data_IF_674196257340
#
_entry.id   IF_674196257340
#
_cell.length_a   1.000
_cell.length_b   1.000
_cell.length_c   1.000
_cell.angle_alpha   90.00
_cell.angle_beta   90.00
_cell.angle_gamma   90.00
#
_symmetry.space_group_name_H-M   'P 1'
#
loop_
_entity.id
_entity.type
_entity.pdbx_description
1 polymer ?
#
# COMPACT_ATOMS: atom_id res chain seq x y z
N UNK A 1 -37.05 -0.67 3.77
CA UNK A 1 -35.68 -0.77 4.61
C UNK A 1 -35.31 -0.05 5.21
N UNK A 2 -34.81 0.71 5.92
CA UNK A 2 -33.92 2.12 6.31
C UNK A 2 -32.99 2.13 6.19
N UNK A 3 -32.49 2.90 5.26
CA UNK A 3 -31.04 2.71 4.65
C UNK A 3 -29.80 2.91 5.73
N UNK A 4 -29.19 2.23 6.02
CA UNK A 4 -28.02 1.96 6.90
C UNK A 4 -27.41 3.48 6.07
N UNK A 5 -27.43 4.00 7.16
CA UNK A 5 -26.78 6.20 7.12
C UNK A 5 -25.75 6.38 7.00
N UNK A 6 -25.01 5.72 6.07
CA UNK A 6 -23.49 6.15 5.96
C UNK A 6 -22.50 5.59 7.03
N UNK A 7 -21.47 5.90 6.67
CA UNK A 7 -20.15 5.26 7.85
C UNK A 7 -19.94 6.23 8.66
N UNK A 8 -20.39 5.41 9.85
CA UNK A 8 -20.06 6.35 11.67
C UNK A 8 -18.47 6.74 11.32
N UNK A 9 -17.47 6.27 10.50
CA UNK A 9 -15.78 6.34 10.83
C UNK A 9 -15.74 7.12 9.43
N UNK A 10 -14.91 8.57 8.93
CA UNK A 10 -14.54 8.72 7.93
C UNK A 10 -13.70 8.11 6.99
N UNK A 11 -14.02 7.30 5.86
CA UNK A 11 -14.13 6.96 4.48
C UNK A 11 -12.56 7.20 4.45
N UNK A 12 -12.06 8.87 4.32
CA UNK A 12 -11.47 8.80 4.10
C UNK A 12 -9.85 8.77 5.03
N UNK A 13 -10.22 8.99 6.19
CA UNK A 13 -9.13 8.50 7.32
C UNK A 13 -8.48 7.02 6.89
N UNK A 14 -9.71 5.93 6.96
CA UNK A 14 -10.09 4.49 7.39
C UNK A 14 -8.63 4.05 5.73
N UNK A 15 -9.30 4.74 4.61
CA UNK A 15 -8.29 4.18 3.34
C UNK A 15 -6.86 4.60 3.30
N UNK A 16 -6.85 5.79 3.91
CA UNK A 16 -5.35 6.60 3.90
C UNK A 16 -4.41 5.58 5.34
N UNK A 17 -5.03 5.55 6.45
CA UNK A 17 -4.30 4.76 7.08
C UNK A 17 -4.49 3.05 7.14
N UNK A 18 -5.08 2.56 6.11
CA UNK A 18 -4.94 1.26 5.60
C UNK A 18 -3.46 1.06 4.47
N UNK A 19 -3.42 1.86 3.99
CA UNK A 19 -2.42 2.12 2.43
C UNK A 19 -1.14 2.82 3.34
N UNK A 20 -1.06 3.52 4.61
CA UNK A 20 -0.44 4.41 5.44
C UNK A 20 0.41 2.73 6.05
N UNK A 21 -0.11 2.13 6.60
CA UNK A 21 -0.06 1.04 6.99
C UNK A 21 0.96 -0.23 6.17
N UNK A 22 0.06 -0.68 5.40
CA UNK A 22 0.43 -1.24 4.14
C UNK A 22 1.93 -1.15 3.98
N UNK A 23 2.61 0.51 3.75
CA UNK A 23 3.18 1.12 3.14
C UNK A 23 4.45 0.82 4.29
N UNK A 24 4.00 1.06 5.44
CA UNK A 24 5.15 0.87 6.22
C UNK A 24 5.50 -0.45 6.62
N UNK A 25 4.49 -1.61 6.31
CA UNK A 25 4.75 -2.95 6.59
C UNK A 25 5.68 -3.45 5.86
N UNK A 26 5.39 -2.75 4.27
CA UNK A 26 6.66 -3.42 3.02
C UNK A 26 7.98 -2.75 3.11
N UNK A 27 8.06 -1.03 3.89
CA UNK A 27 9.39 -0.68 3.91
C UNK A 27 9.75 -1.55 5.08
N UNK A 28 9.76 -1.79 6.26
CA UNK A 28 10.34 -2.82 7.18
C UNK A 28 10.75 -3.63 6.73
N UNK A 29 10.14 -4.31 5.94
CA UNK A 29 10.15 -6.02 5.56
C UNK A 29 10.99 -6.51 3.97
N UNK A 30 10.95 -5.29 2.96
CA UNK A 30 11.57 -5.29 1.90
C UNK A 30 12.43 -4.41 1.23
N UNK A 31 12.41 -3.20 2.12
CA UNK A 31 13.12 -2.34 2.26
C UNK A 31 14.08 -1.57 3.84
N UNK A 32 14.27 -2.68 4.52
CA UNK A 32 14.43 -2.48 5.38
C UNK A 32 14.51 -1.31 6.40
N UNK A 33 13.39 -0.72 6.18
CA UNK A 33 13.18 1.01 6.52
C UNK A 33 13.60 2.20 6.53
N UNK A 34 14.29 2.19 5.60
CA UNK A 34 15.17 3.40 4.74
C UNK A 34 14.30 3.67 3.91
N UNK A 35 13.36 3.75 3.41
CA UNK A 35 12.64 4.57 2.43
C UNK A 35 11.88 5.93 3.19
N UNK A 36 11.90 7.02 2.80
CA UNK A 36 11.54 8.18 3.68
C UNK A 36 9.62 7.91 2.98
N UNK A 37 9.44 8.73 4.18
CA UNK A 37 7.74 8.67 4.34
C UNK A 37 7.35 9.52 3.29
N UNK A 38 6.41 9.46 2.00
CA UNK A 38 5.81 10.18 0.66
C UNK A 38 4.12 9.95 1.16
N UNK A 39 3.33 10.84 0.03
CA UNK A 39 2.29 11.18 0.39
C UNK A 39 1.64 9.73 -0.74
N UNK A 40 0.60 8.82 0.22
CA UNK A 40 -0.05 8.18 -0.59
C UNK A 40 -1.02 9.02 -1.07
N UNK A 41 -1.40 9.04 -2.42
CA UNK A 41 -2.61 9.71 -3.33
C UNK A 41 -3.61 8.74 -3.94
N UNK A 42 -4.82 9.13 -4.35
CA UNK A 42 -5.57 7.92 -5.13
C UNK A 42 -6.24 8.38 -6.33
N UNK A 43 -6.02 8.28 -7.21
CA UNK A 43 -5.53 8.80 -8.83
C UNK A 43 -6.36 7.97 -10.18
N UNK A 44 -7.53 8.43 -10.58
CA UNK A 44 -7.73 7.59 -11.64
C UNK A 44 -6.88 7.91 -13.03
N UNK A 45 -6.46 7.32 -13.40
CA UNK A 45 -5.83 7.56 -14.61
C UNK A 45 -5.43 6.37 -15.17
N UNK A 46 -6.14 6.28 -16.74
CA UNK A 46 -6.70 5.22 -17.57
C UNK A 46 -5.33 4.24 -18.26
N UNK A 47 -5.21 2.98 -18.02
CA UNK A 47 -4.09 2.24 -18.30
C UNK A 47 -2.80 2.38 -16.97
N UNK A 48 -3.22 2.60 -15.88
CA UNK A 48 -1.81 2.79 -14.80
C UNK A 48 -2.87 2.44 -13.70
N UNK A 49 -1.94 1.24 -12.84
CA UNK A 49 -2.50 0.76 -11.91
C UNK A 49 -1.89 1.91 -10.55
N UNK A 50 -0.72 2.40 -10.75
CA UNK A 50 -0.19 3.43 -9.76
C UNK A 50 0.97 4.21 -10.49
N UNK A 51 1.68 5.17 -9.94
CA UNK A 51 2.91 6.17 -10.00
C UNK A 51 3.69 6.62 -9.44
N UNK A 52 4.71 6.51 -9.25
CA UNK A 52 5.65 7.56 -8.51
C UNK A 52 5.97 8.94 -9.17
N UNK A 53 6.09 9.76 -8.56
CA UNK A 53 6.33 10.99 -8.59
C UNK A 53 7.33 11.66 -7.79
N UNK A 54 8.47 11.90 -8.05
CA UNK A 54 9.64 12.42 -6.88
C UNK A 54 9.31 13.88 -6.78
N UNK A 55 9.51 14.57 -5.47
CA UNK A 55 9.28 15.81 -4.82
C UNK A 55 8.06 16.57 -5.99
N UNK A 56 7.69 15.88 -5.64
CA UNK A 56 6.14 16.31 -6.05
C UNK A 56 5.00 17.02 -5.55
N UNK A 57 5.06 17.21 -4.22
CA UNK A 57 4.45 18.03 -3.00
C UNK A 57 5.57 18.92 -2.43
N UNK A 58 5.08 19.82 -1.78
CA UNK A 58 5.94 20.82 -0.43
C UNK A 58 5.14 21.15 0.64
N UNK A 59 5.88 21.12 1.71
CA UNK A 59 4.87 21.22 2.63
C UNK A 59 5.32 23.12 2.91
N UNK A 60 4.21 23.78 4.21
CA UNK A 60 4.55 25.29 4.02
C UNK A 60 5.91 25.96 4.52
N UNK A 61 6.73 25.34 5.48
CA UNK A 61 8.22 25.01 5.60
C UNK A 61 9.34 24.81 4.30
N UNK A 62 8.86 24.28 3.33
CA UNK A 62 9.39 24.76 2.18
C UNK A 62 10.25 22.92 2.11
N UNK A 63 9.66 22.01 3.20
CA UNK A 63 10.31 20.76 2.85
C UNK A 63 9.78 19.42 1.75
N UNK A 64 10.33 19.14 0.48
CA UNK A 64 9.52 18.16 -0.22
C UNK A 64 9.44 17.07 0.30
N UNK A 65 8.36 16.45 -0.26
CA UNK A 65 8.13 14.76 -0.25
C UNK A 65 7.86 14.39 -1.42
N UNK A 66 7.41 13.43 -1.94
CA UNK A 66 7.19 12.77 -3.02
C UNK A 66 5.78 12.30 -3.04
N UNK A 67 5.67 11.24 -4.18
CA UNK A 67 3.95 10.68 -4.47
C UNK A 67 3.88 9.24 -4.73
N UNK A 68 3.49 8.65 -4.25
CA UNK A 68 2.97 6.97 -4.71
C UNK A 68 1.83 7.35 -4.84
N UNK A 69 0.82 7.17 -6.14
CA UNK A 69 -0.43 7.57 -6.45
C UNK A 69 -0.76 6.11 -6.96
N UNK A 70 -1.98 5.25 -6.18
CA UNK A 70 -2.67 4.28 -6.49
C UNK A 70 -3.93 4.90 -7.15
N UNK A 71 -4.54 3.58 -8.25
CA UNK A 71 -5.88 4.21 -8.89
C UNK A 71 -6.77 3.29 -8.40
N UNK A 72 -7.93 3.60 -7.31
CA UNK A 72 -8.81 2.93 -6.73
C UNK A 72 -9.77 2.11 -7.44
N UNK A 73 -9.61 2.62 -9.03
CA UNK A 73 -10.27 1.72 -10.49
C UNK A 73 -10.21 0.16 -9.47
N UNK A 74 -8.78 -0.06 -9.45
CA UNK A 74 -8.52 -1.58 -9.80
C UNK A 74 -9.16 -2.33 -8.18
N UNK A 75 -9.21 -1.44 -7.44
CA UNK A 75 -9.31 -1.97 -5.79
C UNK A 75 -10.55 -3.41 -5.63
N UNK A 76 -11.98 -2.58 -6.48
CA UNK A 76 -13.01 -3.75 -6.68
C UNK A 76 -12.83 -4.52 -7.07
N UNK A 77 -11.80 -4.72 -8.33
CA UNK A 77 -12.19 -5.88 -9.47
C UNK A 77 -10.57 -6.62 -9.46
N UNK A 78 -9.49 -6.33 -9.07
CA UNK A 78 -8.48 -7.43 -8.51
C UNK A 78 -8.29 -7.40 -6.92
N UNK A 79 -8.05 -9.15 -7.56
CA UNK A 79 -7.33 -9.02 -5.71
C UNK A 79 -7.05 -7.91 -5.29
N UNK A 80 -6.49 -8.11 -3.68
CA UNK A 80 -6.35 -7.28 -2.67
C UNK A 80 -4.48 -7.22 -2.98
N UNK A 81 -4.17 -8.75 -3.27
CA UNK A 81 -2.81 -9.03 -3.31
C UNK A 81 -2.23 -7.99 -4.78
N UNK A 82 -2.66 -7.65 -5.80
CA UNK A 82 -2.55 -7.07 -7.03
C UNK A 82 -2.12 -5.59 -6.21
N UNK A 83 -3.08 -4.73 -5.99
CA UNK A 83 -2.99 -3.52 -5.24
C UNK A 83 -1.68 -3.33 -4.48
N UNK A 84 -1.45 -4.39 -3.71
CA UNK A 84 -0.07 -4.57 -2.87
C UNK A 84 0.96 -4.47 -3.30
N UNK A 85 0.65 -5.19 -4.50
CA UNK A 85 2.14 -5.72 -5.85
C UNK A 85 2.60 -4.02 -6.39
N UNK A 86 1.26 -2.86 -6.82
CA UNK A 86 1.38 -2.06 -7.15
C UNK A 86 1.99 -0.83 -6.45
N UNK A 87 1.84 -1.04 -4.94
CA UNK A 87 2.16 -0.13 -3.84
C UNK A 87 3.65 -0.50 -3.94
N UNK A 88 4.31 -1.92 -3.54
CA UNK A 88 5.51 -2.09 -3.54
C UNK A 88 6.58 -2.03 -4.97
N UNK A 89 5.37 -2.14 -6.16
CA UNK A 89 6.09 -1.40 -7.55
C UNK A 89 7.12 0.05 -7.30
N UNK A 90 5.78 0.82 -6.81
CA UNK A 90 6.16 1.77 -7.13
C UNK A 90 6.62 2.38 -5.43
N UNK A 91 7.17 1.86 -4.45
CA UNK A 91 8.02 2.02 -3.37
C UNK A 91 9.78 1.27 -3.82
N UNK A 92 9.28 0.71 -5.46
CA UNK A 92 10.93 0.28 -5.51
C UNK A 92 11.61 1.66 -6.82
N UNK A 93 10.62 2.32 -7.28
CA UNK A 93 10.35 3.65 -7.99
C UNK A 93 11.35 4.66 -6.71
N UNK A 94 10.93 4.45 -5.89
CA UNK A 94 10.69 5.62 -4.65
C UNK A 94 12.44 5.02 -3.68
N UNK A 95 12.70 3.73 -3.98
CA UNK A 95 13.71 3.08 -3.56
C UNK A 95 15.51 4.16 -4.34
N UNK A 96 15.14 3.66 -5.72
CA UNK A 96 15.58 3.39 -6.77
C UNK A 96 16.22 5.50 -6.68
N UNK A 97 15.21 6.91 -6.53
CA UNK A 97 15.33 7.70 -6.99
C UNK A 97 16.29 8.32 -5.50
N UNK A 98 16.30 7.40 -4.19
CA UNK A 98 16.81 8.14 -3.17
C UNK A 98 17.87 7.16 -2.90
N UNK A 99 18.13 5.53 -3.10
CA UNK A 99 19.57 5.31 -3.07
C UNK A 99 19.89 4.77 -4.03
N UNK A 100 19.58 4.63 -5.31
CA UNK A 100 19.90 4.44 -6.63
C UNK A 100 20.10 5.02 -7.57
N UNK A 101 20.30 4.65 -9.01
CA UNK A 101 20.72 5.51 -10.35
C UNK A 101 19.55 5.49 -11.19
N UNK A 102 18.32 6.18 -11.26
CA UNK A 102 17.36 6.25 -12.06
C UNK A 102 17.96 6.26 -13.07
N UNK A 103 17.30 5.76 -14.32
CA UNK A 103 17.93 6.10 -16.02
C UNK A 103 17.10 7.46 -16.26
N UNK A 104 16.80 7.79 -17.63
CA UNK A 104 16.58 8.75 -18.06
C UNK A 104 14.74 8.32 -17.64
N UNK A 105 14.13 10.11 -17.90
CA UNK A 105 12.92 9.70 -17.48
C UNK A 105 11.75 8.57 -18.11
N UNK A 106 11.06 7.90 -17.34
CA UNK A 106 10.05 6.71 -17.79
C UNK A 106 11.00 5.44 -18.02
N UNK A 107 12.55 4.97 -18.24
CA UNK A 107 13.25 4.11 -18.32
C UNK A 107 13.24 3.24 -16.97
N UNK A 108 12.94 2.11 -17.09
CA UNK A 108 13.19 1.04 -16.06
C UNK A 108 14.28 0.30 -16.18
N UNK A 109 15.69 0.56 -16.07
CA UNK A 109 16.93 -0.31 -15.71
C UNK A 109 17.31 -1.34 -15.28
N UNK A 110 18.78 -2.08 -15.36
CA UNK A 110 18.72 -3.32 -14.83
C UNK A 110 18.73 -2.65 -12.96
N UNK A 111 18.96 -1.66 -12.64
CA UNK A 111 19.36 -1.51 -11.08
C UNK A 111 17.80 -1.52 -10.65
N UNK A 112 17.09 -0.87 -11.36
CA UNK A 112 15.77 -1.23 -10.78
C UNK A 112 15.20 -2.74 -10.57
N UNK A 113 15.41 -3.32 -11.91
CA UNK A 113 14.48 -4.35 -12.23
C UNK A 113 15.49 -5.67 -11.22
N UNK A 114 16.69 -5.38 -10.80
CA UNK A 114 17.17 -5.96 -9.80
C UNK A 114 16.87 -6.05 -8.65
N UNK A 115 16.07 -4.50 -8.23
CA UNK A 115 15.76 -4.45 -6.92
C UNK A 115 13.99 -5.46 -6.70
N UNK A 116 13.29 -5.19 -7.93
CA UNK A 116 12.27 -5.65 -7.68
C UNK A 116 12.45 -6.91 -7.71
N UNK A 117 13.25 -7.63 -8.68
CA UNK A 117 13.60 -9.43 -8.33
C UNK A 117 13.72 -9.66 -7.43
N UNK A 118 15.11 -9.10 -6.18
CA UNK A 118 15.51 -9.50 -5.36
C UNK A 118 14.32 -9.21 -3.78
N UNK A 119 13.43 -8.30 -3.75
CA UNK A 119 12.52 -8.72 -3.07
C UNK A 119 10.52 -9.22 -3.38
N UNK A 120 10.87 -10.16 -4.98
CA UNK A 120 10.23 -11.36 -5.12
C UNK A 120 9.44 -10.59 -5.98
N UNK A 121 9.30 -10.02 -6.86
CA UNK A 121 8.44 -8.70 -7.84
C UNK A 121 9.31 -9.03 -9.20
N UNK A 122 8.83 -9.98 -10.20
CA UNK A 122 9.60 -10.27 -11.64
C UNK A 122 9.30 -8.96 -12.54
N UNK A 123 10.15 -8.33 -12.98
CA UNK A 123 9.85 -7.16 -14.10
C UNK A 123 9.10 -8.02 -15.91
N UNK A 124 8.74 -7.42 -16.58
CA UNK A 124 8.42 -7.81 -17.81
C UNK A 124 7.49 -6.55 -18.01
N UNK A 125 8.08 -6.29 -19.72
CA UNK A 125 7.43 -5.82 -20.56
C UNK A 125 6.60 -6.44 -21.28
N UNK A 126 5.94 -7.59 -20.92
CA UNK A 126 4.30 -8.62 -21.11
C UNK A 126 3.65 -8.95 -20.21
N UNK A 127 4.30 -8.55 -18.62
CA UNK A 127 3.70 -8.76 -17.65
C UNK A 127 3.89 -10.44 -17.53
N UNK A 128 4.34 -11.13 -18.30
CA UNK A 128 4.53 -12.63 -18.29
C UNK A 128 5.86 -13.01 -17.78
N UNK A 129 6.31 -14.44 -17.67
CA UNK A 129 7.74 -15.05 -17.37
C UNK A 129 7.68 -15.36 -19.25
N UNK A 130 9.37 -15.06 -19.47
CA UNK A 130 10.18 -14.35 -20.78
C UNK A 130 9.96 -13.04 -21.26
N UNK A 131 9.18 -12.35 -20.80
CA UNK A 131 9.41 -11.04 -21.23
C UNK A 131 11.11 -10.57 -20.57
N UNK A 132 11.40 -9.04 -20.82
CA UNK A 132 12.43 -8.08 -20.94
C UNK A 132 11.93 -7.51 -19.68
N UNK A 133 13.18 -7.59 -18.78
CA UNK A 133 13.60 -7.04 -17.50
C UNK A 133 13.82 -5.74 -17.25
N UNK A 134 13.82 -4.98 -18.65
CA UNK A 134 14.06 -3.72 -18.53
C UNK A 134 13.55 -3.02 -19.82
N UNK A 135 12.81 -1.68 -19.73
CA UNK A 135 12.17 -0.69 -20.62
C UNK A 135 11.49 0.22 -20.76
N UNK A 136 10.36 1.21 -21.38
CA UNK A 136 10.08 2.37 -21.01
C UNK A 136 8.80 2.11 -20.53
N UNK A 137 7.90 0.85 -20.68
CA UNK A 137 6.58 0.52 -20.52
C UNK A 137 7.08 -1.25 -19.66
N UNK A 138 6.88 -1.41 -18.38
CA UNK A 138 7.45 -2.02 -17.54
C UNK A 138 6.09 -2.33 -16.35
N UNK A 139 5.53 -3.45 -16.75
CA UNK A 139 5.14 -4.26 -15.89
C UNK A 139 5.57 -5.31 -14.88
N UNK A 140 4.88 -6.37 -13.85
CA UNK A 140 5.86 -6.94 -13.09
C UNK A 140 4.77 -8.14 -12.84
N UNK A 141 5.33 -9.19 -12.44
CA UNK A 141 4.31 -10.11 -11.82
C UNK A 141 4.89 -10.69 -10.30
N UNK A 142 4.54 -11.32 -9.38
CA UNK A 142 4.36 -11.58 -8.65
C UNK A 142 5.06 -13.28 -8.55
N UNK A 143 6.73 -13.63 -7.92
CA UNK A 143 7.17 -14.67 -7.92
C UNK A 143 6.49 -15.37 -6.79
N UNK A 144 5.96 -16.48 -7.00
CA UNK A 144 5.16 -17.20 -6.00
C UNK A 144 5.89 -17.96 -4.67
N UNK A 145 6.85 -18.16 -4.50
CA UNK A 145 8.29 -18.01 -3.62
C UNK A 145 8.88 -17.08 -3.19
N UNK A 146 8.72 -16.01 -3.76
CA UNK A 146 9.19 -14.75 -3.79
C UNK A 146 8.67 -14.02 -2.24
N UNK A 147 9.92 -12.86 -2.01
CA UNK A 147 9.89 -12.42 -0.59
C UNK A 147 8.16 -11.79 -0.61
N UNK A 148 8.33 -10.66 -1.58
CA UNK A 148 7.10 -9.81 -1.48
C UNK A 148 5.92 -11.17 -1.10
N UNK A 149 5.93 -11.83 -1.54
CA UNK A 149 4.30 -12.78 -1.82
C UNK A 149 4.73 -13.41 0.05
N UNK A 150 5.34 -13.85 0.32
CA UNK A 150 5.84 -14.13 2.23
C UNK A 150 5.08 -13.30 2.82
N UNK A 151 6.01 -11.84 3.02
CA UNK A 151 5.44 -10.82 3.09
C UNK A 151 4.43 -10.39 3.01
N UNK A 152 3.65 -10.13 2.14
CA UNK A 152 2.10 -10.05 1.89
C UNK A 152 0.92 -11.12 2.77
N UNK A 153 1.53 -12.15 2.12
CA UNK A 153 0.60 -13.44 3.49
C UNK A 153 0.47 -13.28 4.75
N UNK A 154 1.97 -12.41 5.31
CA UNK A 154 1.76 -12.24 6.65
C UNK A 154 1.06 -10.80 6.85
N UNK A 155 0.98 -10.03 6.18
CA UNK A 155 0.34 -8.93 6.22
C UNK A 155 -1.46 -8.99 5.98
N UNK A 156 -2.08 -10.07 5.18
CA UNK A 156 -3.00 -10.47 5.09
C UNK A 156 -3.63 -11.54 6.18
N UNK A 157 -2.44 -12.19 6.94
CA UNK A 157 -2.98 -12.61 8.37
C UNK A 157 -3.62 -12.04 9.73
N UNK A 158 -3.08 -10.26 9.41
CA UNK A 158 -3.32 -9.67 10.43
C UNK A 158 -4.80 -9.10 9.55
N UNK A 159 -5.66 -7.81 10.73
CA UNK A 159 -6.72 -7.34 10.85
C UNK A 159 -7.06 -6.48 9.55
N UNK A 160 -5.09 -6.67 9.02
CA UNK A 160 -5.34 -5.54 7.36
C UNK A 160 -6.60 -5.58 6.23
N UNK A 161 -7.19 -4.61 5.65
CA UNK A 161 -7.81 -4.50 4.51
C UNK A 161 -8.18 -3.12 4.26
N UNK A 162 -8.34 -3.32 2.98
CA UNK A 162 -8.93 -2.04 2.07
C UNK A 162 -10.12 -1.80 2.14
N UNK A 163 -10.75 -1.00 3.11
CA UNK A 163 -12.19 -1.48 3.60
C UNK A 163 -12.86 -0.40 1.86
N UNK A 164 -12.55 0.53 1.34
CA UNK A 164 -12.99 1.27 0.25
C UNK A 164 -13.01 1.01 -1.15
N UNK A 165 -14.25 0.36 -2.16
CA UNK A 165 -14.05 0.19 -3.34
C UNK A 165 -15.18 1.16 -4.13
N UNK A 166 -14.08 1.04 -5.64
CA UNK A 166 -15.61 1.53 -6.55
C UNK A 166 -16.01 0.65 -6.98
N UNK A 167 -17.26 1.82 -6.94
CA UNK A 167 -18.79 0.70 -7.23
C UNK A 167 -18.77 0.54 -9.05
N UNK A 168 -18.11 1.13 -9.52
CA UNK A 168 -18.12 1.24 -10.80
C UNK A 168 -17.29 0.70 -11.64
N UNK A 169 -17.23 -0.37 -12.88
CA UNK A 169 -16.64 -1.33 -13.53
C UNK A 169 -15.28 -0.27 -14.28
N UNK A 170 -13.98 -0.58 -14.11
CA UNK A 170 -13.04 -0.18 -14.63
C UNK A 170 -13.47 0.28 -15.92
N UNK A 171 -12.85 0.99 -16.88
CA UNK A 171 -12.48 1.55 -18.28
C UNK A 171 -12.36 0.01 -18.70
N UNK A 172 -12.84 -0.21 -20.25
CA UNK A 172 -12.94 -1.44 -20.90
C UNK A 172 -11.20 -1.44 -21.60
N UNK A 173 -10.32 -0.36 -21.37
CA UNK A 173 -9.75 -0.25 -22.12
C UNK A 173 -8.67 -0.40 -20.84
N UNK A 174 -8.71 -0.48 -19.78
CA UNK A 174 -8.17 -1.01 -18.67
C UNK A 174 -7.66 -2.38 -17.74
N UNK A 175 -9.34 -3.18 -18.32
CA UNK A 175 -9.04 -4.51 -17.62
C UNK A 175 -8.23 -5.49 -18.62
N UNK A 176 -8.03 -4.93 -19.81
CA UNK A 176 -6.73 -5.98 -20.79
C UNK A 176 -5.61 -5.98 -20.46
N UNK A 177 -4.85 -5.51 -19.54
CA UNK A 177 -3.71 -5.30 -19.04
C UNK A 177 -3.73 -5.63 -17.16
N UNK A 178 -4.75 -5.98 -16.63
CA UNK A 178 -4.38 -5.99 -15.18
C UNK A 178 -4.40 -7.42 -15.10
N UNK A 179 -4.87 -7.98 -15.75
CA UNK A 179 -5.02 -9.58 -15.54
C UNK A 179 -3.62 -10.51 -15.74
N UNK A 180 -2.53 -10.27 -15.03
CA UNK A 180 -1.22 -10.77 -15.57
C UNK A 180 -0.53 -11.47 -14.32
N UNK A 181 -1.21 -11.84 -13.07
CA UNK A 181 -0.61 -13.03 -11.71
C UNK A 181 -1.60 -13.78 -11.01
N UNK A 182 -2.54 -12.96 -10.31
CA UNK A 182 -3.16 -13.84 -9.33
C UNK A 182 -4.22 -15.10 -10.18
N UNK A 183 -4.77 -14.62 -11.08
CA UNK A 183 -5.08 -15.64 -11.90
C UNK A 183 -4.65 -16.63 -12.55
N UNK A 184 -3.20 -16.66 -12.30
CA UNK A 184 -2.37 -17.85 -12.87
C UNK A 184 -2.03 -18.58 -11.54
N UNK A 185 -1.68 -18.06 -10.63
CA UNK A 185 -1.18 -18.94 -9.61
C UNK A 185 -2.26 -19.60 -8.87
N UNK A 186 -3.52 -19.69 -9.04
CA UNK A 186 -4.87 -20.15 -8.73
C UNK A 186 -5.00 -19.98 -6.99
N UNK A 187 -4.07 -18.76 -6.38
CA UNK A 187 -4.21 -18.05 -5.17
C UNK A 187 -5.82 -18.05 -4.01
N UNK A 188 -6.64 -18.01 -4.98
CA UNK A 188 -7.78 -17.67 -5.61
C UNK A 188 -8.51 -18.15 -4.63
N UNK A 189 -8.98 -19.30 -3.97
CA UNK A 189 -9.39 -20.26 -2.75
C UNK A 189 -9.14 -19.37 -1.72
N UNK A 190 -8.15 -19.05 -1.14
CA UNK A 190 -7.73 -18.50 0.01
C UNK A 190 -7.89 -17.16 0.77
N UNK A 191 -7.75 -16.28 -0.61
CA UNK A 191 -7.22 -14.84 -0.14
C UNK A 191 -8.71 -14.20 -0.56
N UNK A 192 -9.70 -13.51 0.26
CA UNK A 192 -10.87 -13.01 0.51
C UNK A 192 -11.18 -12.09 -0.73
N UNK A 193 -12.08 -12.33 -1.79
CA UNK A 193 -11.68 -11.41 -2.87
C UNK A 193 -13.19 -9.77 -2.24
N UNK A 194 -13.17 -8.98 -2.65
CA UNK A 194 -13.79 -7.46 -2.22
C UNK A 194 -14.84 -8.60 -2.46
N UNK A 195 -15.89 -7.92 -1.96
CA UNK A 195 -17.63 -8.58 -2.22
C UNK A 195 -18.33 -7.48 -3.74
N UNK A 196 -16.85 -6.74 -3.99
CA UNK A 196 -17.89 -6.23 -5.39
C UNK A 196 -17.42 -6.94 -6.58
N UNK A 197 -16.88 -8.32 -6.64
CA UNK A 197 -16.51 -9.36 -7.37
C UNK A 197 -18.42 -10.20 -7.58
N UNK A 198 -19.14 -10.08 -6.68
CA UNK A 198 -20.13 -10.65 -6.52
C UNK A 198 -21.33 -9.68 -7.20
N UNK A 199 -20.81 -8.64 -7.60
CA UNK A 199 -22.15 -7.50 -8.25
C UNK A 199 -22.20 -8.11 -9.54
N UNK A 200 -22.89 -9.33 -9.52
CA UNK A 200 -23.02 -10.04 -10.93
C UNK A 200 -23.42 -9.10 -11.98
N UNK A 201 -22.96 -9.72 -12.99
CA UNK A 201 -22.96 -9.22 -14.50
C UNK A 201 -24.19 -8.80 -14.61
N UNK A 202 -24.61 -7.44 -14.83
CA UNK A 202 -25.58 -6.73 -15.34
C UNK A 202 -26.12 -5.62 -14.46
N UNK A 203 -25.74 -5.13 -13.07
CA UNK A 203 -25.72 -4.26 -12.43
C UNK A 203 -25.57 -2.61 -13.09
N UNK A 204 -26.11 -1.85 -13.79
CA UNK A 204 -26.23 -0.71 -13.93
C UNK A 204 -26.54 -0.03 -12.33
N UNK A 205 -26.31 0.57 -11.49
CA UNK A 205 -26.76 1.54 -10.47
C UNK A 205 -28.48 1.50 -10.77
N UNK A 206 -28.72 0.96 -9.71
CA UNK A 206 -30.39 1.25 -9.27
C UNK A 206 -30.16 2.62 -8.31
N UNK A 207 -29.53 3.73 -8.85
CA UNK A 207 -29.87 5.28 -8.76
C UNK A 207 -30.95 5.78 -10.03
N UNK A 208 -31.99 5.77 -9.99
CA UNK A 208 -33.09 6.80 -11.05
C UNK A 208 -32.95 7.97 -10.54
N UNK A 209 -31.67 8.53 -10.61
CA UNK A 209 -32.45 10.42 -10.02
C UNK A 209 -33.28 10.61 -10.43
N UNK A 210 -34.44 11.17 -9.99
CA UNK A 210 -35.20 11.61 -10.32
C UNK A 210 -34.81 13.23 -10.61
N UNK A 211 -34.84 13.00 -11.84
CA UNK A 211 -34.78 14.34 -12.63
C UNK A 211 -35.38 15.78 -11.81
N UNK A 212 -34.68 15.90 -11.35
CA UNK A 212 -35.33 17.94 -10.02
C UNK A 212 -35.31 18.77 -11.46
N UNK A 213 -36.65 18.64 -11.88
CA UNK A 213 -35.94 19.83 -12.72
C UNK A 213 -36.70 20.94 -12.00
N UNK A 214 -35.66 21.28 -11.62
CA UNK A 214 -35.64 22.87 -10.36
C UNK A 214 -34.48 23.48 -11.22
N UNK A 215 -34.89 24.21 -11.97
CA UNK A 215 -34.21 25.79 -13.07
C UNK A 215 -33.45 26.34 -12.13
N UNK A 216 -32.26 26.65 -11.74
CA UNK A 216 -31.54 27.55 -11.04
C UNK A 216 -31.49 28.64 -12.26
N UNK A 217 -32.41 29.59 -12.10
CA UNK A 217 -32.27 31.15 -12.73
C UNK A 217 -31.19 31.30 -12.23
N UNK A 218 -30.03 31.48 -13.55
CA UNK A 218 -28.52 32.47 -13.28
C UNK A 218 -28.95 33.97 -12.98
N UNK A 219 -29.50 34.64 -11.89
CA UNK A 219 -29.43 36.35 -12.02
C UNK A 219 -29.90 36.56 -10.59
N UNK A 220 -29.09 36.99 -10.53
CA UNK A 220 -29.10 38.30 -8.74
C UNK A 220 -28.92 37.60 -7.72
N UNK A 221 -27.69 38.39 -7.22
CA UNK A 221 -27.20 38.93 -6.16
C UNK A 221 -26.96 37.93 -4.44
N UNK A 222 -25.84 37.16 -3.86
CA UNK A 222 -25.68 36.77 -2.94
C UNK A 222 -26.35 37.61 -1.58
N UNK A 223 -27.77 37.13 -1.23
CA UNK A 223 -27.63 37.58 0.06
C UNK A 223 -27.57 36.66 0.74
N UNK A 224 -26.46 36.48 1.69
CA UNK A 224 -26.31 35.46 3.09
C UNK A 224 -27.07 36.30 3.91
N UNK A 225 -27.80 35.58 4.16
CA UNK A 225 -28.63 36.76 5.63
C UNK A 225 -29.04 35.85 6.53
N UNK A 226 -27.71 35.87 8.10
CA UNK A 226 -27.79 35.49 8.83
C UNK A 226 -28.93 35.67 9.76
N UNK A 227 -29.40 34.25 10.48
CA UNK A 227 -30.63 34.46 11.19
C UNK A 227 -30.60 35.27 12.44
N UNK A 228 -31.83 36.29 12.51
CA UNK A 228 -31.63 36.92 13.74
C UNK A 228 -32.31 36.51 14.49
N UNK A 229 -31.75 36.68 15.87
CA UNK A 229 -31.73 36.37 17.61
C UNK A 229 -33.62 37.04 17.32
N UNK A 230 -34.12 35.82 18.15
CA UNK A 230 -35.51 35.79 18.60
C UNK A 230 -35.71 34.95 19.79
N UNK A 231 -35.56 35.22 21.14
CA UNK A 231 -36.02 34.91 22.27
C UNK A 231 -37.84 33.94 22.45
N UNK A 232 -38.42 32.66 22.80
CA UNK A 232 -38.90 32.99 23.78
C UNK A 232 -38.54 30.81 23.61
N UNK A 233 -38.61 30.86 25.20
CA UNK A 233 -38.47 29.21 25.82
C UNK A 233 -39.48 28.22 25.02
N UNK A 234 -38.78 27.14 25.47
CA UNK A 234 -38.81 25.96 26.39
C UNK A 234 -37.68 24.46 25.74
N UNK A 235 -37.25 23.91 27.34
CA UNK A 235 -37.02 22.43 26.98
C UNK A 235 -35.98 22.20 26.15
N UNK A 236 -34.85 22.16 26.15
CA UNK A 236 -34.03 21.72 25.57
C UNK A 236 -32.77 21.08 26.88
N UNK A 237 -32.93 20.38 26.79
CA UNK A 237 -31.40 19.51 28.32
C UNK A 237 -30.35 19.68 27.14
N UNK A 238 -29.47 20.49 28.09
CA UNK A 238 -27.83 20.27 27.85
C UNK A 238 -27.50 19.17 27.73
N UNK A 239 -27.10 18.99 26.16
CA UNK A 239 -25.88 18.01 26.03
C UNK A 239 -24.85 18.89 25.90
N UNK A 240 -23.78 19.19 26.38
CA UNK A 240 -22.94 19.52 26.78
C UNK A 240 -22.03 19.29 25.57
N UNK A 241 -21.52 19.85 24.65
CA UNK A 241 -20.42 19.53 23.91
C UNK A 241 -19.25 18.70 24.16
N UNK A 242 -19.29 17.29 25.15
CA UNK A 242 -18.26 16.87 25.03
C UNK A 242 -17.54 16.44 23.80
N UNK A 243 -16.41 16.85 23.67
CA UNK A 243 -15.25 16.82 23.29
C UNK A 243 -14.73 14.99 23.35
N UNK A 244 -15.02 14.30 22.92
CA UNK A 244 -14.79 13.15 22.62
C UNK A 244 -13.88 12.82 21.23
N UNK A 245 -12.93 13.67 21.04
CA UNK A 245 -11.80 12.67 20.22
C UNK A 245 -11.13 11.64 20.75
N UNK A 246 -11.22 10.18 20.49
CA UNK A 246 -10.97 9.26 20.84
C UNK A 246 -10.04 9.19 21.82
N UNK A 247 -9.98 8.85 23.15
CA UNK A 247 -8.60 9.04 23.92
C UNK A 247 -7.63 7.72 23.19
N UNK A 248 -8.15 7.21 22.40
CA UNK A 248 -6.86 6.06 22.37
C UNK A 248 -5.08 7.36 21.03
N UNK A 249 -5.84 7.95 20.53
CA UNK A 249 -5.55 8.54 19.84
C UNK A 249 -4.15 9.76 19.74
N UNK A 250 -3.91 10.17 21.26
CA UNK A 250 -2.69 10.93 21.62
C UNK A 250 -1.61 10.01 22.71
N UNK A 251 -2.14 8.86 23.40
CA UNK A 251 -0.85 8.25 24.36
C UNK A 251 -0.32 7.41 23.54
N UNK A 252 -0.37 7.50 22.37
CA UNK A 252 1.27 6.41 21.66
C UNK A 252 2.40 7.15 21.35
N UNK A 253 2.26 8.28 20.77
CA UNK A 253 2.89 9.74 19.88
C UNK A 253 3.77 10.00 20.46
N UNK A 254 3.80 10.34 21.53
CA UNK A 254 5.11 11.38 22.62
C UNK A 254 5.19 10.92 23.59
N UNK A 255 6.98 10.35 24.45
CA UNK A 255 7.34 9.68 25.64
C UNK A 255 7.01 9.27 26.31
N UNK A 256 7.63 7.54 25.82
CA UNK A 256 8.53 6.62 26.51
C UNK A 256 9.09 6.15 25.84
N UNK A 257 10.53 6.66 24.55
CA UNK A 257 11.68 6.18 24.66
C UNK A 257 12.68 6.61 25.02
N UNK A 258 13.27 5.93 26.44
CA UNK A 258 13.98 6.22 27.05
C UNK A 258 16.14 5.60 26.29
N UNK A 259 16.87 6.02 25.50
CA UNK A 259 17.74 5.43 24.75
C UNK A 259 18.89 4.55 26.27
N UNK A 260 18.45 3.43 26.61
CA UNK A 260 19.04 2.76 27.73
C UNK A 260 19.47 1.10 26.88
N UNK A 261 20.96 1.75 26.10
CA UNK A 261 21.87 0.35 26.05
C UNK A 261 20.95 -0.87 26.26
N UNK A 262 20.29 -1.52 25.09
CA UNK A 262 20.24 -3.30 25.28
C UNK A 262 20.29 -3.62 23.74
N UNK A 263 21.50 -4.75 23.95
CA UNK A 263 21.95 -5.11 22.41
C UNK A 263 20.89 -5.49 21.29
N UNK A 264 20.59 -5.63 20.56
CA UNK A 264 20.16 -5.93 19.09
C UNK A 264 19.93 -7.26 19.33
N UNK A 265 18.63 -8.13 19.99
CA UNK A 265 18.72 -9.27 19.98
C UNK A 265 17.56 -9.87 18.62
N UNK A 266 18.45 -10.37 18.27
CA UNK A 266 17.68 -11.06 16.77
C UNK A 266 17.43 -11.99 16.93
N UNK A 267 15.70 -11.82 16.35
CA UNK A 267 14.60 -12.42 16.33
C UNK A 267 14.64 -13.15 15.46
N UNK A 268 16.03 -13.48 14.53
CA UNK A 268 15.89 -14.41 13.52
C UNK A 268 16.50 -15.73 14.01
N UNK A 269 15.24 -16.47 14.14
CA UNK A 269 15.47 -18.42 14.71
C UNK A 269 16.48 -18.76 13.52
N UNK A 270 17.58 -18.20 13.20
CA UNK A 270 18.56 -18.75 12.30
C UNK A 270 20.08 -17.53 12.77
N UNK A 271 20.95 -18.59 12.93
CA UNK A 271 22.34 -18.58 13.85
C UNK A 271 23.39 -18.28 12.50
N UNK A 272 24.12 -17.00 12.19
CA UNK A 272 25.23 -16.82 11.29
C UNK A 272 26.30 -17.97 11.36
N UNK A 273 26.93 -19.02 11.10
CA UNK A 273 28.12 -19.71 10.91
C UNK A 273 29.24 -19.31 10.20
N UNK A 274 30.51 -19.41 10.53
CA UNK A 274 30.95 -18.87 9.39
C UNK A 274 32.51 -19.88 9.33
N UNK A 275 33.36 -20.57 8.56
CA UNK A 275 34.43 -21.16 8.75
C UNK A 275 35.52 -20.61 8.67
N UNK A 276 36.33 -20.79 10.30
CA UNK A 276 37.34 -20.11 10.99
C UNK A 276 38.60 -19.56 10.21
N UNK A 277 38.66 -20.91 8.74
CA UNK A 277 39.79 -20.67 7.64
C UNK A 277 39.54 -19.72 6.42
N UNK A 278 38.02 -20.41 5.83
CA UNK A 278 38.58 -19.50 5.00
C UNK A 278 37.32 -18.28 4.76
N UNK A 279 36.60 -17.89 5.74
CA UNK A 279 35.71 -17.25 6.00
C UNK A 279 34.30 -16.90 5.37
N UNK A 280 34.26 -18.74 4.27
CA UNK A 280 32.55 -18.69 3.91
C UNK A 280 31.86 -18.79 5.09
N UNK A 281 30.45 -18.15 4.59
CA UNK A 281 29.35 -18.03 5.58
C UNK A 281 27.86 -18.66 5.43
N UNK A 282 27.06 -18.80 6.25
CA UNK A 282 25.83 -19.88 6.10
C UNK A 282 25.09 -19.15 7.64
N UNK A 283 23.61 -19.12 6.95
CA UNK A 283 22.43 -19.06 8.26
C UNK A 283 21.68 -20.50 8.04
N UNK A 284 21.60 -21.03 9.16
CA UNK A 284 20.70 -21.86 9.39
C UNK A 284 20.16 -21.93 10.96
N UNK A 285 19.64 -22.69 11.32
CA UNK A 285 18.65 -22.95 13.07
C UNK A 285 19.86 -23.46 13.56
N UNK A 286 19.65 -22.80 15.04
CA UNK A 286 20.95 -23.50 16.43
C UNK A 286 20.93 -24.61 16.38
N UNK A 287 22.41 -24.74 16.64
CA UNK A 287 23.06 -26.15 17.03
C UNK A 287 22.92 -27.01 15.37
N UNK A 288 23.87 -26.54 14.66
CA UNK A 288 23.74 -27.20 13.05
C UNK A 288 25.03 -27.26 13.29
N UNK A 289 25.74 -28.66 12.70
CA UNK A 289 26.29 -29.37 12.85
C UNK A 289 27.28 -29.24 11.51
N UNK A 290 28.14 -28.02 10.99
CA UNK A 290 28.52 -27.69 9.75
C UNK A 290 29.90 -28.16 9.55
N UNK A 291 30.10 -28.82 8.72
CA UNK A 291 31.91 -28.72 8.10
C UNK A 291 31.91 -28.47 6.34
N UNK A 292 33.13 -27.18 6.70
CA UNK A 292 33.44 -26.86 5.42
C UNK A 292 34.25 -27.38 4.67
N UNK A 293 33.59 -27.86 3.16
CA UNK A 293 33.45 -28.60 2.33
C UNK A 293 35.21 -28.26 1.70
N UNK A 294 35.44 -27.34 1.50
CA UNK A 294 37.15 -27.05 1.31
C UNK A 294 38.35 -26.98 2.15
N UNK A 295 37.92 -26.64 3.51
CA UNK A 295 38.50 -26.71 4.63
C UNK A 295 38.93 -27.92 5.55
N UNK A 296 37.82 -28.86 5.60
CA UNK A 296 37.52 -29.56 6.71
C UNK A 296 37.62 -29.43 7.98
N UNK A 297 36.80 -27.64 8.17
CA UNK A 297 37.03 -27.54 9.48
C UNK A 297 35.20 -27.04 10.00
N UNK A 298 34.88 -27.22 10.93
CA UNK A 298 33.90 -27.35 11.77
C UNK A 298 33.51 -25.89 11.23
N UNK A 299 32.27 -25.23 10.83
CA UNK A 299 31.67 -23.95 11.01
C UNK A 299 31.63 -22.89 12.45
N UNK A 300 32.11 -22.12 12.96
CA UNK A 300 31.90 -21.37 14.29
C UNK A 300 30.32 -20.80 13.78
N UNK A 301 30.14 -20.48 15.06
CA UNK A 301 28.59 -19.30 15.40
C UNK A 301 29.38 -18.19 15.54
N UNK A 302 29.17 -16.76 14.83
CA UNK A 302 29.38 -15.71 14.76
C UNK A 302 28.23 -14.73 15.34
N UNK A 303 28.52 -13.82 16.27
CA UNK A 303 27.73 -13.51 17.02
C UNK A 303 27.72 -11.58 16.40
#
# INVERSE_FOLDING_TARGET
MNPQPYPQNAPTTQVHQALQFAYDFFNRHLFAGQLPPCLISLQRKAKTQGYFSFRRFISEDGRYTDEIALNPEFFGVLPVLDTLSTLVHEMCHLWQQHFGSPGRRGYHNKEWADKMEAIGLMPSDTHKPGGKRTGEHMGDYILEHGLFMQVARHLLETEFSIHWYDVYPPYSASFGQAVTHTYLLNIDQSLKRPPALEVERGMRPLYQVKLNNQHIDINGESNIKLPENTSHETGILYHEWVSTLDPAAPHRLLNEYNPSVMPLENRSNRLKYQCPSCLNAVWGKPNLNIICGDCSVHFEVVN
#
